data_IF_430464100315
#
_entry.id   IF_430464100315
#
_cell.length_a   1.000
_cell.length_b   1.000
_cell.length_c   1.000
_cell.angle_alpha   90.00
_cell.angle_beta   90.00
_cell.angle_gamma   90.00
#
_symmetry.space_group_name_H-M   'P 1'
#
loop_
_entity.id
_entity.type
_entity.pdbx_description
1 polymer ?
#
# COMPACT_ATOMS: atom_id res chain seq x y z
N UNK A 1 1.77 -14.96 -5.72
CA UNK A 1 1.08 -13.95 -5.18
C UNK A 1 1.93 -12.62 -5.20
N UNK A 2 0.96 -11.80 -5.89
CA UNK A 2 2.03 -10.60 -5.47
C UNK A 2 2.07 -9.74 -4.47
N UNK A 3 3.08 -9.33 -4.07
CA UNK A 3 3.62 -8.32 -2.99
C UNK A 3 2.53 -7.15 -2.23
N UNK A 4 1.91 -7.40 -1.89
CA UNK A 4 0.38 -6.51 -1.46
C UNK A 4 1.33 -5.42 -0.83
N UNK A 5 2.85 -4.91 -0.87
CA UNK A 5 2.90 -3.40 -0.84
C UNK A 5 3.13 -2.96 -2.17
N UNK A 6 3.21 -3.56 -3.22
CA UNK A 6 3.38 -2.87 -4.55
C UNK A 6 1.66 -3.10 -5.14
N UNK A 7 0.76 -4.09 -4.53
CA UNK A 7 -0.82 -3.92 -4.74
C UNK A 7 -1.06 -2.27 -4.18
N UNK A 8 -1.20 -2.55 -2.95
CA UNK A 8 -1.26 -1.13 -1.94
C UNK A 8 -0.55 0.13 -2.77
N UNK A 9 0.49 0.42 -3.12
CA UNK A 9 1.37 1.17 -3.91
C UNK A 9 0.37 1.85 -5.34
N UNK A 10 -0.14 0.07 -6.00
CA UNK A 10 -1.05 0.76 -6.86
C UNK A 10 -2.11 1.55 -6.85
N UNK A 11 -2.90 1.02 -5.78
CA UNK A 11 -3.98 1.60 -5.46
C UNK A 11 -3.90 2.90 -5.05
N UNK A 12 -2.98 3.42 -4.10
CA UNK A 12 -2.83 4.75 -3.36
C UNK A 12 -2.29 5.31 -5.46
N UNK A 13 -1.76 5.54 -6.16
CA UNK A 13 -1.16 6.15 -7.47
C UNK A 13 -2.77 6.32 -8.28
N UNK A 14 -3.38 5.20 -7.88
CA UNK A 14 -4.93 5.21 -9.04
C UNK A 14 -5.57 6.65 -8.27
N UNK A 15 -5.94 6.15 -6.83
CA UNK A 15 -7.07 7.44 -6.25
C UNK A 15 -6.11 8.24 -5.81
N UNK A 16 -5.28 9.00 -5.68
CA UNK A 16 -4.15 9.98 -4.77
C UNK A 16 -3.68 10.65 -6.40
N UNK A 17 -4.01 11.44 -6.59
CA UNK A 17 -3.53 12.02 -7.65
C UNK A 17 -2.40 13.45 -7.20
N UNK A 18 -1.19 13.08 -7.45
CA UNK A 18 -0.03 13.76 -6.81
C UNK A 18 1.29 13.28 -5.68
N UNK A 19 1.52 13.33 -4.85
CA UNK A 19 2.27 13.42 -3.77
C UNK A 19 1.66 12.13 -2.91
N UNK A 20 0.37 10.78 -3.43
CA UNK A 20 0.38 9.93 -2.32
C UNK A 20 1.60 8.85 -2.44
N UNK A 21 2.14 8.52 -3.05
CA UNK A 21 3.27 7.59 -3.19
C UNK A 21 4.40 8.25 -2.22
N UNK A 22 4.72 9.50 -2.04
CA UNK A 22 5.79 9.88 -1.39
C UNK A 22 5.37 10.34 -0.44
N UNK A 23 4.36 10.34 0.58
CA UNK A 23 3.35 10.41 1.46
C UNK A 23 3.45 9.45 2.35
N UNK A 24 3.09 8.20 1.47
CA UNK A 24 2.98 6.24 2.10
C UNK A 24 4.76 6.29 2.60
N UNK A 25 5.70 6.76 1.92
CA UNK A 25 7.10 6.56 2.21
C UNK A 25 7.59 7.19 3.22
N UNK A 26 6.96 8.50 3.27
CA UNK A 26 7.51 9.33 4.58
C UNK A 26 6.78 8.86 5.75
N UNK A 27 5.33 8.61 5.51
CA UNK A 27 4.57 8.05 7.00
C UNK A 27 5.24 6.84 7.38
N UNK A 28 5.33 5.64 6.85
CA UNK A 28 5.45 4.55 7.06
C UNK A 28 7.45 4.11 7.17
N UNK A 29 7.93 5.47 6.74
CA UNK A 29 9.45 4.93 6.77
C UNK A 29 10.18 3.74 5.72
N UNK A 30 8.90 3.59 4.63
CA UNK A 30 9.38 2.22 3.75
C UNK A 30 9.36 3.09 2.44
N UNK A 31 10.47 2.82 2.02
CA UNK A 31 10.59 2.75 0.64
C UNK A 31 9.76 2.15 -0.54
N UNK A 32 8.49 2.11 -0.41
CA UNK A 32 7.72 1.15 -1.20
C UNK A 32 7.44 1.01 -2.49
N UNK A 33 8.53 1.70 -3.79
CA UNK A 33 9.03 1.79 -5.01
C UNK A 33 9.85 0.81 -4.82
N UNK A 34 10.82 0.51 -3.84
CA UNK A 34 12.08 -0.55 -3.88
C UNK A 34 10.98 -1.81 -4.38
N UNK A 35 10.04 -2.36 -3.69
CA UNK A 35 9.36 -3.53 -4.08
C UNK A 35 8.79 -3.79 -5.21
N UNK A 36 9.19 -5.17 -5.62
CA UNK A 36 8.57 -5.70 -6.96
C UNK A 36 7.89 -6.47 -6.33
N UNK A 37 6.84 -7.01 -7.44
CA UNK A 37 5.39 -7.51 -7.21
C UNK A 37 5.96 -9.62 -6.76
N UNK A 38 7.02 -9.91 -7.19
CA UNK A 38 7.80 -11.07 -6.80
C UNK A 38 8.51 -11.02 -5.66
N UNK A 39 8.81 -10.21 -5.11
CA UNK A 39 9.75 -9.88 -3.70
C UNK A 39 8.96 -10.78 -2.81
N UNK A 40 9.72 -11.23 -1.72
CA UNK A 40 9.05 -11.86 -0.87
C UNK A 40 8.41 -11.01 0.33
N UNK A 41 7.48 -11.20 0.86
CA UNK A 41 6.93 -10.07 1.82
C UNK A 41 7.14 -10.18 3.23
N UNK A 42 7.58 -8.73 3.81
CA UNK A 42 8.73 -8.79 4.99
C UNK A 42 7.62 -8.51 6.01
N UNK A 43 7.07 -9.05 6.76
CA UNK A 43 5.86 -8.74 7.74
C UNK A 43 6.05 -7.45 8.76
N UNK A 44 7.07 -7.40 9.41
CA UNK A 44 6.95 -5.97 9.97
C UNK A 44 7.37 -4.79 9.05
N UNK A 45 7.95 -4.73 7.51
CA UNK A 45 7.53 -3.75 6.67
C UNK A 45 6.41 -3.65 6.42
N UNK A 46 5.57 -4.79 5.67
CA UNK A 46 3.98 -4.41 5.70
C UNK A 46 2.96 -3.73 6.40
N UNK A 47 3.47 -4.60 8.25
CA UNK A 47 2.54 -3.41 9.06
C UNK A 47 2.78 -2.28 9.05
N UNK A 48 4.12 -1.49 8.94
CA UNK A 48 4.44 -0.04 9.56
C UNK A 48 3.90 0.50 7.60
N UNK A 49 3.61 -0.36 6.39
CA UNK A 49 3.13 0.33 5.09
C UNK A 49 1.45 0.77 5.95
N UNK A 50 0.75 -0.23 6.54
CA UNK A 50 -0.81 -0.36 6.53
C UNK A 50 -0.91 0.57 8.23
N UNK A 51 -0.13 0.49 9.06
CA UNK A 51 0.03 1.50 10.10
C UNK A 51 -0.23 2.81 9.16
N UNK A 52 0.67 3.41 8.10
CA UNK A 52 0.27 4.53 7.58
C UNK A 52 -1.09 4.73 7.26
N UNK A 53 -1.46 4.12 6.44
CA UNK A 53 -2.76 4.04 5.33
C UNK A 53 -3.82 5.12 6.20
N UNK A 54 -4.16 5.08 7.66
CA UNK A 54 -5.09 5.81 8.35
C UNK A 54 -5.18 7.61 8.10
N UNK A 55 -3.53 7.52 7.97
CA UNK A 55 -2.87 9.25 7.22
C UNK A 55 -3.20 9.58 5.63
N UNK A 56 -3.52 8.65 5.34
CA UNK A 56 -3.63 9.04 3.73
C UNK A 56 -4.87 8.71 3.51
N UNK A 57 -5.49 7.90 3.81
CA UNK A 57 -6.98 7.62 3.06
C UNK A 57 -8.26 7.39 4.18
N UNK A 58 -8.98 7.50 3.41
CA UNK A 58 -10.02 7.80 4.45
C UNK A 58 -10.72 6.69 4.82
N UNK A 59 -11.80 6.47 6.07
CA UNK A 59 -11.75 4.65 6.11
C UNK A 59 -12.99 4.35 4.88
N UNK A 60 -13.67 5.55 4.08
CA UNK A 60 -14.07 4.39 2.92
C UNK A 60 -13.05 4.12 2.08
N UNK A 61 -11.81 4.76 1.78
CA UNK A 61 -10.81 4.29 0.85
C UNK A 61 -10.12 3.05 1.41
N UNK A 62 -9.74 2.75 3.01
CA UNK A 62 -9.13 2.03 3.07
C UNK A 62 -10.43 0.62 3.09
N UNK A 63 -11.76 0.67 3.06
CA UNK A 63 -12.58 -0.52 2.73
C UNK A 63 -11.93 -0.62 1.41
N UNK A 64 -12.53 0.19 0.63
CA UNK A 64 -11.99 -0.22 -1.18
C UNK A 64 -10.61 -0.73 -1.08
N UNK A 65 -9.53 -0.45 -0.82
CA UNK A 65 -8.40 -1.03 -0.68
C UNK A 65 -8.49 -2.52 -0.04
N UNK A 66 -9.02 -3.08 0.99
CA UNK A 66 -9.41 -3.59 1.89
C UNK A 66 -10.19 -4.89 0.60
N UNK A 67 -11.25 -4.44 -0.55
CA UNK A 67 -11.44 -5.28 -1.33
C UNK A 67 -11.05 -5.48 -2.32
N UNK A 68 -10.02 -4.45 -2.87
CA UNK A 68 -9.28 -4.41 -3.96
C UNK A 68 -7.93 -5.68 -3.75
N UNK A 69 -7.38 -5.89 -2.57
CA UNK A 69 -6.28 -6.93 -1.65
C UNK A 69 -6.91 -8.09 -1.71
N UNK A 70 -8.38 -8.05 -1.30
CA UNK A 70 -9.14 -9.65 -1.58
C UNK A 70 -9.27 -10.10 -2.54
N UNK A 71 -9.70 -9.09 -3.93
CA UNK A 71 -9.96 -9.60 -5.37
C UNK A 71 -8.38 -9.64 -5.43
N UNK A 72 -7.83 -9.68 -5.45
CA UNK A 72 -5.87 -9.63 -6.00
C UNK A 72 -5.20 -10.92 -5.88
N UNK A 73 -6.33 -11.72 -4.75
CA UNK A 73 -5.95 -13.13 -3.84
C UNK A 73 -6.57 -14.14 -4.48
N UNK A 74 -7.39 -14.40 -5.11
CA UNK A 74 -8.16 -14.87 -5.88
C UNK A 74 -7.42 -15.39 -7.50
#
# INVERSE_FOLDING_TARGET
MTNRICLITRFIERRKTGFGVARLMMMSGVNVRAFRPEDPETPGTLDRVQQALPELLSSQEIQELERFLAEERT
#
